data_IF_041479899935
#
_entry.id   IF_041479899935
#
_cell.length_a   1.000
_cell.length_b   1.000
_cell.length_c   1.000
_cell.angle_alpha   90.00
_cell.angle_beta   90.00
_cell.angle_gamma   90.00
#
_symmetry.space_group_name_H-M   'P 1'
#
loop_
_entity.id
_entity.type
_entity.pdbx_description
1 polymer ?
#
# COMPACT_ATOMS: atom_id res chain seq x y z
N UNK A 1 -10.82 6.13 17.87
CA UNK A 1 -10.73 4.75 18.79
C UNK A 1 -9.84 4.06 18.13
N UNK A 2 -8.84 3.16 18.29
CA UNK A 2 -8.20 2.27 17.00
C UNK A 2 -8.98 1.17 17.03
N UNK A 3 -9.80 1.01 16.00
CA UNK A 3 -10.50 -0.36 15.90
C UNK A 3 -9.74 -1.68 16.39
N UNK A 4 -10.17 -2.05 17.27
CA UNK A 4 -9.39 -3.20 17.83
C UNK A 4 -9.58 -4.15 16.76
N UNK A 5 -8.64 -4.73 16.00
CA UNK A 5 -8.70 -5.88 14.60
C UNK A 5 -9.50 -6.69 15.60
N UNK A 6 -10.75 -7.16 15.02
CA UNK A 6 -11.28 -8.12 15.62
C UNK A 6 -10.88 -9.83 15.35
N UNK A 7 -9.85 -10.16 14.63
CA UNK A 7 -8.82 -11.29 13.87
C UNK A 7 -7.95 -10.66 13.29
N UNK A 8 -6.45 -11.77 14.23
CA UNK A 8 -5.19 -11.70 13.56
C UNK A 8 -4.75 -12.52 12.08
N UNK A 9 -6.08 -13.07 11.69
CA UNK A 9 -6.04 -13.46 10.23
C UNK A 9 -6.95 -13.01 9.35
N UNK A 10 -7.12 -11.43 9.61
CA UNK A 10 -8.67 -10.71 8.55
C UNK A 10 -8.47 -11.02 7.19
N UNK A 11 -6.66 -11.62 6.74
CA UNK A 11 -6.51 -11.25 5.10
C UNK A 11 -6.58 -12.63 4.78
N UNK A 12 -7.58 -13.59 5.69
CA UNK A 12 -8.49 -14.55 4.76
C UNK A 12 -9.82 -14.46 4.56
N UNK A 13 -10.10 -13.54 5.59
CA UNK A 13 -11.87 -13.08 5.28
C UNK A 13 -11.69 -12.16 3.88
N UNK A 14 -10.98 -11.34 3.95
CA UNK A 14 -10.33 -9.94 2.77
C UNK A 14 -9.85 -10.30 1.92
N UNK A 15 -9.99 -10.96 0.43
CA UNK A 15 -9.02 -11.39 -0.54
C UNK A 15 -8.24 -10.03 -1.08
N UNK A 16 -7.32 -10.47 -1.31
CA UNK A 16 -6.31 -9.15 -1.89
C UNK A 16 -7.05 -8.68 -3.27
N UNK A 17 -7.32 -7.59 -3.54
CA UNK A 17 -7.47 -6.69 -4.61
C UNK A 17 -6.81 -5.76 -5.28
N UNK A 18 -6.59 -5.93 -6.37
CA UNK A 18 -5.23 -4.94 -6.95
C UNK A 18 -6.50 -3.90 -7.59
N UNK A 19 -5.93 -2.73 -7.96
CA UNK A 19 -6.58 -1.47 -8.92
C UNK A 19 -6.46 -1.77 -10.01
N UNK A 20 -7.56 -1.52 -10.36
CA UNK A 20 -8.21 -1.59 -11.66
C UNK A 20 -7.32 -0.79 -12.67
N UNK A 21 -7.31 -1.55 -14.12
CA UNK A 21 -6.12 -0.77 -14.95
C UNK A 21 -7.10 0.17 -15.72
N UNK A 22 -6.63 0.98 -16.36
CA UNK A 22 -7.54 1.96 -17.94
C UNK A 22 -7.51 1.63 -18.74
N UNK A 23 -8.08 1.71 -19.28
CA UNK A 23 -8.38 1.40 -20.36
C UNK A 23 -7.17 1.60 -21.68
N UNK A 24 -6.49 0.41 -22.77
CA UNK A 24 -5.33 0.69 -23.30
C UNK A 24 -5.22 1.94 -24.15
N UNK A 25 -6.83 2.62 -25.22
CA UNK A 25 -6.81 3.53 -25.62
C UNK A 25 -6.65 4.70 -25.02
N UNK A 26 -7.25 4.60 -23.92
CA UNK A 26 -6.99 5.84 -22.96
C UNK A 26 -5.75 6.18 -22.85
N UNK A 27 -5.11 5.14 -22.45
CA UNK A 27 -3.26 4.87 -21.74
C UNK A 27 -2.57 5.35 -23.00
N UNK A 28 -3.02 5.47 -24.38
CA UNK A 28 -1.86 5.93 -25.34
C UNK A 28 -2.09 7.66 -25.55
N UNK A 29 -3.52 7.87 -25.06
CA UNK A 29 -3.84 9.30 -25.32
C UNK A 29 -3.57 10.62 -23.91
N UNK A 30 -3.57 9.91 -22.96
CA UNK A 30 -2.87 10.53 -21.71
C UNK A 30 -2.06 10.02 -21.07
N UNK A 31 -1.42 10.84 -20.84
CA UNK A 31 0.05 10.49 -20.16
C UNK A 31 0.34 10.31 -18.57
N UNK A 32 -1.08 10.06 -18.34
CA UNK A 32 -1.49 10.24 -16.63
C UNK A 32 -1.20 8.65 -16.15
N UNK A 33 -2.05 8.67 -14.97
CA UNK A 33 -1.45 7.08 -14.26
C UNK A 33 -2.24 6.48 -14.70
N UNK A 34 -1.66 4.65 -14.80
CA UNK A 34 -2.34 4.07 -15.61
C UNK A 34 -3.53 3.19 -14.53
N UNK A 35 -3.47 3.50 -12.99
CA UNK A 35 -3.86 2.51 -12.61
C UNK A 35 -5.17 3.88 -12.24
N UNK A 36 -6.58 3.19 -11.87
CA UNK A 36 -7.79 3.94 -11.19
C UNK A 36 -7.45 3.88 -9.54
N UNK A 37 -7.54 5.09 -8.99
CA UNK A 37 -7.66 4.96 -7.63
C UNK A 37 -8.53 4.14 -6.94
N UNK A 38 -8.28 3.81 -5.78
CA UNK A 38 -9.18 3.10 -5.00
C UNK A 38 -10.38 4.12 -4.56
N UNK A 39 -11.47 3.48 -3.60
CA UNK A 39 -12.44 4.10 -3.57
C UNK A 39 -11.47 4.31 -1.97
N UNK A 40 -12.27 5.15 -0.46
CA UNK A 40 -11.32 5.00 0.63
C UNK A 40 -12.18 4.33 1.44
N UNK A 41 -13.02 3.42 1.32
CA UNK A 41 -14.03 2.40 1.51
C UNK A 41 -12.46 1.06 1.02
N UNK A 42 -12.65 0.75 -0.25
CA UNK A 42 -11.85 -0.08 -0.71
C UNK A 42 -10.01 0.00 0.23
N UNK A 43 -9.71 1.45 -0.41
CA UNK A 43 -8.08 1.68 0.84
C UNK A 43 -8.13 0.78 1.93
N UNK A 44 -9.32 1.30 2.86
CA UNK A 44 -9.38 0.72 4.18
C UNK A 44 -9.60 -0.54 3.92
N UNK A 45 -10.34 -1.29 3.70
CA UNK A 45 -10.46 -3.00 3.68
C UNK A 45 -9.23 -3.53 3.02
N UNK A 46 -8.20 -2.80 1.80
CA UNK A 46 -7.13 -3.31 1.84
C UNK A 46 -6.36 -3.25 2.64
N UNK A 47 -5.86 -2.26 3.58
CA UNK A 47 -5.16 -2.03 4.34
C UNK A 47 -5.36 -2.66 5.33
N UNK A 48 -6.91 -3.16 6.15
CA UNK A 48 -7.10 -3.65 7.15
C UNK A 48 -6.50 -5.15 7.32
N UNK A 49 -6.07 -5.97 5.72
CA UNK A 49 -5.46 -7.32 5.79
C UNK A 49 -3.73 -6.93 6.42
N UNK A 50 -3.74 -6.04 6.87
CA UNK A 50 -1.81 -5.43 7.67
C UNK A 50 -2.25 -6.84 8.80
N UNK A 51 -1.21 -7.10 9.63
CA UNK A 51 -1.34 -8.26 10.60
C UNK A 51 -0.64 -7.06 12.08
N UNK A 52 -0.13 -5.91 11.49
CA UNK A 52 0.92 -5.24 12.12
C UNK A 52 1.76 -5.91 12.88
N UNK A 53 2.39 -6.33 12.33
CA UNK A 53 3.42 -7.66 12.84
C UNK A 53 4.79 -6.35 13.55
N UNK A 54 5.19 -7.48 15.14
CA UNK A 54 5.86 -6.92 15.96
C UNK A 54 7.54 -6.91 15.53
N UNK A 55 7.52 -7.60 14.40
CA UNK A 55 8.66 -7.58 13.52
C UNK A 55 8.80 -7.27 12.40
N UNK A 56 8.00 -6.36 11.49
CA UNK A 56 7.63 -6.31 10.48
C UNK A 56 8.59 -6.27 9.42
N UNK A 57 9.03 -7.31 8.57
CA UNK A 57 9.76 -7.75 7.43
C UNK A 57 9.40 -6.33 6.17
N UNK A 58 8.22 -5.65 5.98
CA UNK A 58 7.78 -4.73 5.17
C UNK A 58 9.30 -3.48 5.28
N UNK A 59 8.87 -3.56 6.52
CA UNK A 59 9.45 -1.88 7.19
C UNK A 59 11.25 -2.40 7.15
N UNK A 60 11.36 -3.33 7.22
CA UNK A 60 12.96 -3.87 7.21
C UNK A 60 13.63 -3.78 5.87
N UNK A 61 12.54 -4.27 4.96
CA UNK A 61 13.46 -4.52 3.38
C UNK A 61 13.04 -3.21 2.86
N UNK A 62 12.42 -2.52 3.19
CA UNK A 62 12.34 -0.57 2.91
C UNK A 62 13.54 -0.30 2.89
N UNK A 63 14.20 0.25 1.78
CA UNK A 63 15.51 0.85 2.13
C UNK A 63 15.62 2.37 2.60
N UNK A 64 14.36 2.76 2.70
CA UNK A 64 14.26 4.02 3.91
C UNK A 64 13.85 3.50 5.06
N UNK A 65 13.31 2.58 5.62
CA UNK A 65 12.63 1.72 6.83
C UNK A 65 11.43 2.33 6.69
N UNK A 66 10.57 2.86 5.85
CA UNK A 66 9.42 3.27 5.58
C UNK A 66 8.17 2.72 7.20
N UNK A 67 7.48 3.50 7.13
CA UNK A 67 6.96 3.14 8.55
C UNK A 67 5.40 2.33 7.88
N UNK A 68 5.43 1.17 7.35
CA UNK A 68 4.30 0.50 6.50
C UNK A 68 2.94 0.15 7.57
N UNK A 69 3.26 -0.97 8.31
CA UNK A 69 2.36 -1.13 9.41
C UNK A 69 1.50 0.05 9.93
N UNK A 70 2.41 0.95 10.40
CA UNK A 70 1.86 2.36 10.94
C UNK A 70 0.31 3.06 10.00
N UNK A 71 1.29 3.65 8.61
CA UNK A 71 0.29 4.28 8.10
C UNK A 71 -0.65 3.35 7.43
N UNK A 72 -0.60 2.26 6.86
CA UNK A 72 -1.46 0.95 6.76
C UNK A 72 -2.89 0.72 7.89
N UNK A 73 -2.26 0.96 8.84
CA UNK A 73 -3.72 0.85 10.12
C UNK A 73 -4.16 2.49 10.14
N UNK A 74 -3.56 3.61 10.04
CA UNK A 74 -3.95 5.33 9.87
C UNK A 74 -5.20 4.44 8.60
N UNK A 75 -4.94 4.12 7.69
CA UNK A 75 -6.05 3.89 6.36
C UNK A 75 -6.97 2.90 6.54
N UNK A 76 -6.81 2.19 6.92
CA UNK A 76 -7.71 1.21 7.71
C UNK A 76 -8.94 1.88 8.69
N UNK A 77 -8.16 3.06 9.57
CA UNK A 77 -8.89 4.09 10.37
C UNK A 77 -9.97 4.40 9.54
N UNK A 78 -9.40 5.12 8.08
CA UNK A 78 -9.56 6.01 7.44
C UNK A 78 -9.08 7.57 7.52
N UNK A 79 -7.94 7.62 8.12
CA UNK A 79 -7.29 8.66 8.39
C UNK A 79 -6.10 8.73 6.96
N UNK A 80 -6.42 9.25 6.10
CA UNK A 80 -5.79 9.01 4.95
C UNK A 80 -4.59 10.18 5.15
N UNK A 81 -5.21 11.69 5.56
CA UNK A 81 -4.20 12.39 5.23
C UNK A 81 -2.93 12.06 6.34
N UNK A 82 -3.16 11.23 7.44
CA UNK A 82 -1.83 11.50 8.49
C UNK A 82 -1.34 10.62 7.96
N UNK A 83 -2.10 8.90 7.28
CA UNK A 83 -1.13 8.06 6.56
C UNK A 83 -0.13 8.61 5.44
N UNK A 84 -0.96 9.53 4.52
CA UNK A 84 0.35 10.28 3.62
C UNK A 84 1.20 10.71 4.41
N UNK A 85 0.97 11.94 5.42
CA UNK A 85 2.17 12.43 6.19
C UNK A 85 3.40 11.23 6.36
N UNK A 86 3.09 10.20 6.96
CA UNK A 86 3.44 9.22 7.91
C UNK A 86 4.26 8.36 6.64
N UNK A 87 3.92 7.95 5.34
CA UNK A 87 4.15 8.23 4.45
C UNK A 87 5.21 8.51 3.73
N UNK A 88 4.66 9.73 3.43
CA UNK A 88 6.42 10.88 3.00
C UNK A 88 7.53 11.14 4.06
N UNK A 89 6.94 10.56 5.40
CA UNK A 89 8.33 11.34 6.53
C UNK A 89 9.70 10.53 6.08
N UNK A 90 9.75 9.42 5.67
CA UNK A 90 10.99 8.63 5.27
C UNK A 90 11.43 8.99 3.80
N UNK A 91 10.54 9.03 2.57
CA UNK A 91 10.68 9.27 1.13
C UNK A 91 9.58 10.17 0.93
N UNK A 92 10.44 11.19 0.11
CA UNK A 92 9.14 12.30 -0.45
C UNK A 92 8.53 11.09 -1.75
N UNK A 93 8.76 10.29 -2.52
CA UNK A 93 8.63 9.39 -3.46
C UNK A 93 8.40 7.95 -3.47
N UNK A 94 7.52 7.72 -2.70
CA UNK A 94 7.49 5.99 -2.04
C UNK A 94 7.08 5.08 -3.35
N UNK A 95 5.97 5.42 -4.43
CA UNK A 95 5.92 4.81 -5.76
C UNK A 95 7.26 4.28 -6.41
N UNK A 96 8.04 5.65 -6.77
CA UNK A 96 9.34 5.06 -7.31
C UNK A 96 10.39 4.26 -6.35
N UNK A 97 10.23 3.92 -5.09
CA UNK A 97 11.15 2.93 -4.58
C UNK A 97 10.57 1.92 -4.42
N UNK A 98 9.19 1.67 -4.09
CA UNK A 98 8.66 0.20 -4.82
C UNK A 98 8.72 -0.33 -6.03
N UNK A 99 8.57 0.90 -7.03
CA UNK A 99 9.21 0.18 -8.46
C UNK A 99 9.84 -0.43 -8.48
N UNK A 100 11.35 0.27 -8.28
CA UNK A 100 12.41 0.08 -8.42
C UNK A 100 13.10 -1.21 -7.40
N UNK A 101 13.01 -1.23 -6.15
CA UNK A 101 13.11 -2.49 -5.35
C UNK A 101 12.38 -3.75 -5.12
N UNK A 102 11.10 -3.47 -6.12
CA UNK A 102 9.80 -4.48 -5.91
C UNK A 102 10.17 -5.39 -7.55
N UNK A 103 9.89 -4.46 -8.45
CA UNK A 103 10.16 -4.92 -9.61
C UNK A 103 11.19 -5.79 -10.52
N UNK A 104 12.43 -4.82 -9.99
CA UNK A 104 13.60 -4.83 -10.96
C UNK A 104 14.23 -6.01 -10.60
N UNK A 105 14.76 -6.20 -8.69
CA UNK A 105 15.53 -7.22 -8.43
C UNK A 105 14.47 -8.51 -8.89
N UNK A 106 13.48 -8.32 -8.85
CA UNK A 106 12.39 -9.93 -8.59
C UNK A 106 12.86 -10.30 -10.46
N UNK A 107 13.09 -9.22 -11.71
CA UNK A 107 13.46 -9.75 -12.77
C UNK A 107 14.92 -10.61 -12.79
N UNK A 108 15.66 -10.07 -12.08
CA UNK A 108 16.88 -10.83 -11.90
C UNK A 108 16.75 -11.72 -11.51
N UNK A 109 16.13 -12.05 -10.43
CA UNK A 109 15.81 -13.98 -9.94
C UNK A 109 15.46 -14.81 -10.54
N UNK A 110 14.24 -14.53 -11.72
CA UNK A 110 13.85 -15.16 -12.45
C UNK A 110 14.68 -15.17 -13.92
#
# INVERSE_FOLDING_TARGET
MPTQKNNDFQFLDVGRVDPAKKDLDQRKDEFTEIYHPFSNKDAGSQAHRCLACGNPYCSWKCPVHNHIPNWLELISQGNIMAAVELCHKTNSLPEAVSYTHLTLPTKRIV
#
